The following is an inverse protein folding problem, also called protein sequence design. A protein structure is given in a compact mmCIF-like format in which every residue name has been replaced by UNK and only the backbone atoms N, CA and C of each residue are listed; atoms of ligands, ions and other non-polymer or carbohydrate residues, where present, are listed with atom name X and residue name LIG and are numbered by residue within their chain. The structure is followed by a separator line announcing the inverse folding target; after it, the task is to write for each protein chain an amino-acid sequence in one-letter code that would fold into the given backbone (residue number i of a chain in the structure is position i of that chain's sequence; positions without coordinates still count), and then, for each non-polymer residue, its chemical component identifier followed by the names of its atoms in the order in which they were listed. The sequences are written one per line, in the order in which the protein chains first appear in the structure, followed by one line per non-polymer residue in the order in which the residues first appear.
data_IF_582466988696
#
_entry.id   IF_582466988696
#
_cell.length_a   1.000
_cell.length_b   1.000
_cell.length_c   1.000
_cell.angle_alpha   90.00
_cell.angle_beta   90.00
_cell.angle_gamma   90.00
#
_symmetry.space_group_name_H-M   'P 1'
#
loop_
_entity.id
_entity.type
_entity.pdbx_description
1 polymer ?
#
# COMPACT_ATOMS: atom_id res chain seq x y z
N UNK A 1 -3.09 6.71 -11.30
CA UNK A 1 -3.75 5.92 -9.91
C UNK A 1 -3.19 5.90 -8.92
N UNK A 2 -3.99 6.13 -7.96
CA UNK A 2 -3.06 6.78 -6.38
C UNK A 2 -3.13 5.38 -5.66
N UNK A 3 -1.86 4.92 -5.34
CA UNK A 3 -1.14 3.89 -4.91
C UNK A 3 -0.73 3.98 -3.67
N UNK A 4 -1.43 3.30 -2.58
CA UNK A 4 -0.67 3.22 -1.26
C UNK A 4 0.07 1.69 -0.92
N UNK A 5 1.12 2.48 0.16
CA UNK A 5 2.05 0.64 0.59
C UNK A 5 2.00 0.69 1.99
N UNK A 6 1.56 -0.25 2.47
CA UNK A 6 1.54 -0.31 3.85
C UNK A 6 2.28 -2.09 3.92
N UNK A 7 3.01 -2.44 4.86
CA UNK A 7 3.62 -3.14 5.42
C UNK A 7 3.16 -4.05 6.51
N UNK A 8 3.31 -4.93 7.13
CA UNK A 8 2.25 -6.01 8.11
C UNK A 8 2.97 -6.99 8.01
N UNK A 9 3.41 -7.74 9.60
CA UNK A 9 4.08 -8.57 10.07
C UNK A 9 3.42 -9.64 10.34
N UNK A 10 3.28 -10.68 9.51
CA UNK A 10 2.30 -12.23 9.74
C UNK A 10 3.46 -13.25 9.63
N UNK A 11 3.30 -13.98 10.89
CA UNK A 11 4.11 -14.95 10.60
C UNK A 11 5.66 -15.09 10.15
N UNK A 12 6.69 -14.28 10.80
CA UNK A 12 7.66 -14.13 10.23
C UNK A 12 7.80 -13.60 8.78
N UNK A 13 6.80 -13.01 8.22
CA UNK A 13 6.62 -12.37 6.95
C UNK A 13 6.16 -10.96 6.71
N UNK A 14 6.75 -10.18 5.79
CA UNK A 14 6.11 -8.60 5.40
C UNK A 14 5.30 -8.89 4.48
N UNK A 15 4.10 -8.02 4.41
CA UNK A 15 2.89 -8.39 3.63
C UNK A 15 2.96 -6.36 3.28
N UNK A 16 2.98 -6.66 2.09
CA UNK A 16 2.94 -5.40 1.06
C UNK A 16 1.77 -5.71 0.32
N UNK A 17 1.05 -4.68 0.25
CA UNK A 17 -0.57 -4.36 -0.19
C UNK A 17 -0.10 -3.02 -0.74
N UNK A 18 -1.35 -2.93 -2.22
CA UNK A 18 -1.20 -1.70 -3.20
C UNK A 18 -2.54 -1.58 -3.17
N UNK A 19 -3.16 -0.72 -3.22
CA UNK A 19 -4.66 -0.36 -3.26
C UNK A 19 -5.23 0.95 -3.75
N UNK A 20 -5.55 1.35 -4.90
CA UNK A 20 -6.66 2.05 -5.80
C UNK A 20 -6.92 3.22 -4.66
N UNK A 21 -7.55 4.64 -5.53
CA UNK A 21 -8.21 5.37 -4.40
C UNK A 21 -9.68 5.45 -4.42
N UNK A 22 -10.07 3.98 -4.77
CA UNK A 22 -11.19 3.91 -4.73
C UNK A 22 -11.10 2.37 -3.56
N UNK A 23 -10.20 1.96 -3.05
CA UNK A 23 -9.89 0.63 -2.29
C UNK A 23 -9.56 -0.53 -2.65
N UNK A 24 -9.82 -0.41 -4.11
CA UNK A 24 -9.21 -1.66 -4.17
C UNK A 24 -7.78 -2.40 -4.26
N UNK A 25 -7.90 -3.51 -4.20
CA UNK A 25 -6.30 -3.97 -3.88
C UNK A 25 -6.26 -4.17 -5.83
N UNK A 26 -5.12 -3.29 -5.97
CA UNK A 26 -4.26 -3.87 -7.07
C UNK A 26 -3.59 -4.89 -7.51
N UNK A 27 -2.33 -4.64 -6.78
CA UNK A 27 -1.32 -6.06 -5.83
C UNK A 27 -0.95 -5.99 -4.53
N UNK A 28 -0.04 -7.12 -4.64
CA UNK A 28 0.36 -7.61 -3.35
C UNK A 28 1.27 -8.33 -3.31
N UNK A 29 2.01 -8.37 -2.34
CA UNK A 29 3.84 -9.25 -2.27
C UNK A 29 3.66 -9.65 -0.85
N UNK A 30 4.46 -11.00 -0.56
CA UNK A 30 4.95 -11.24 0.82
C UNK A 30 6.42 -11.20 0.89
N UNK A 31 7.26 -10.90 1.27
CA UNK A 31 8.85 -10.94 1.35
C UNK A 31 8.74 -11.40 2.97
N UNK A 32 10.05 -12.31 2.79
CA UNK A 32 10.47 -12.50 4.51
C UNK A 32 10.66 -11.20 5.36
N UNK A 33 10.42 -11.55 6.81
CA UNK A 33 10.47 -10.56 7.74
C UNK A 33 11.46 -9.32 7.60
N UNK A 34 12.51 -10.17 7.33
CA UNK A 34 13.84 -9.64 7.63
C UNK A 34 14.30 -9.25 6.21
N UNK A 35 13.22 -9.12 4.91
CA UNK A 35 13.84 -7.66 4.40
C UNK A 35 13.48 -6.49 4.00
N UNK A 36 15.03 -5.79 3.31
CA UNK A 36 13.97 -4.12 2.95
C UNK A 36 12.64 -4.15 2.21
N UNK A 37 11.96 -3.44 3.13
CA UNK A 37 10.88 -3.07 2.59
C UNK A 37 10.51 -2.38 0.90
N UNK A 38 11.87 -1.55 0.24
CA UNK A 38 12.29 -1.03 -1.00
C UNK A 38 12.07 -2.70 -1.48
N UNK A 39 12.92 -3.57 -1.64
CA UNK A 39 12.78 -4.76 -2.29
C UNK A 39 11.24 -5.49 -2.40
N UNK A 40 10.54 -5.03 -1.69
CA UNK A 40 8.74 -5.74 -1.56
C UNK A 40 8.23 -4.95 -2.84
N UNK A 41 8.47 -3.46 -2.78
CA UNK A 41 7.80 -2.26 -3.84
C UNK A 41 8.46 -2.67 -5.05
N UNK A 42 9.94 -2.89 -5.09
CA UNK A 42 10.77 -3.20 -6.64
C UNK A 42 10.02 -4.14 -7.14
N UNK A 43 9.49 -5.25 -6.84
CA UNK A 43 8.94 -6.32 -6.78
C UNK A 43 7.69 -6.47 -7.49
N UNK A 44 6.73 -5.31 -6.68
CA UNK A 44 5.71 -5.02 -7.24
C UNK A 44 5.12 -4.16 -8.22
N UNK A 45 6.56 -3.15 -8.39
CA UNK A 45 6.00 -1.92 -9.59
C UNK A 45 6.11 -1.94 -11.12
N UNK A 46 6.42 -3.72 -11.33
CA UNK A 46 6.00 -3.97 -12.71
C UNK A 46 4.84 -3.71 -13.27
N UNK A 47 3.69 -4.01 -12.06
CA UNK A 47 2.08 -3.85 -12.63
C UNK A 47 1.78 -2.62 -12.55
N UNK A 48 2.51 -1.56 -11.80
CA UNK A 48 2.22 -0.26 -11.33
C UNK A 48 2.39 1.00 -12.59
N UNK A 49 1.62 2.25 -12.04
CA UNK A 49 1.79 3.37 -12.99
C UNK A 49 1.23 4.46 -12.28
N UNK A 50 1.97 5.80 -12.76
CA UNK A 50 1.52 7.32 -12.27
C UNK A 50 1.97 7.26 -10.60
N UNK A 51 0.79 7.48 -9.82
CA UNK A 51 1.44 8.27 -8.35
C UNK A 51 1.31 6.91 -7.55
N UNK A 52 2.40 6.93 -6.71
CA UNK A 52 2.14 6.32 -5.77
C UNK A 52 3.04 6.27 -4.48
N UNK A 53 1.98 6.79 -3.42
CA UNK A 53 1.94 7.38 -1.78
C UNK A 53 2.05 6.18 -1.06
N UNK A 54 3.99 5.78 -0.50
CA UNK A 54 4.41 5.74 0.36
C UNK A 54 4.64 5.89 1.69
N UNK A 55 4.89 4.87 2.66
CA UNK A 55 5.56 5.50 4.01
C UNK A 55 6.70 5.96 4.06
N UNK A 56 7.17 6.27 5.19
CA UNK A 56 8.53 7.08 5.15
C UNK A 56 9.85 6.02 4.84
N UNK A 57 9.81 4.74 5.03
CA UNK A 57 10.12 3.23 5.11
C UNK A 57 10.57 3.05 3.09
N UNK A 58 10.00 3.90 2.73
CA UNK A 58 10.12 3.76 1.14
C UNK A 58 10.58 5.15 0.72
N UNK A 59 11.85 5.86 1.70
CA UNK A 59 12.20 7.11 1.25
C UNK A 59 13.70 6.36 0.69
N UNK A 60 14.23 6.32 -0.64
CA UNK A 60 15.67 6.31 -1.53
C UNK A 60 15.07 7.08 -2.55
N UNK A 61 16.47 7.64 -2.79
CA UNK A 61 16.56 8.49 -3.89
C UNK A 61 16.74 7.13 -5.20
N UNK A 62 17.65 6.23 -4.96
CA UNK A 62 17.55 5.45 -6.11
C UNK A 62 16.40 3.90 -6.51
N UNK A 63 15.62 4.73 -5.13
CA UNK A 63 14.26 3.67 -5.49
C UNK A 63 13.43 4.65 -6.32
N UNK A 64 13.37 6.05 -5.58
CA UNK A 64 12.40 6.65 -6.57
C UNK A 64 13.16 7.51 -8.41
N UNK A 65 14.58 7.35 -8.51
CA UNK A 65 14.88 7.32 -9.52
C UNK A 65 14.58 6.18 -10.30
N UNK A 66 14.52 5.23 -9.91
CA UNK A 66 14.48 3.75 -10.74
C UNK A 66 13.10 3.34 -11.10
N UNK A 67 11.74 3.79 -10.05
CA UNK A 67 10.61 3.54 -10.15
C UNK A 67 10.20 4.85 -11.58
N UNK A 68 10.45 6.11 -11.49
CA UNK A 68 10.29 6.57 -12.09
C UNK A 68 11.28 6.95 -13.66
N UNK A 69 12.20 6.18 -13.96
CA UNK A 69 12.74 5.96 -15.02
C UNK A 69 12.24 4.52 -16.22
N UNK A 70 12.20 3.45 -14.90
CA UNK A 70 12.35 2.12 -15.18
C UNK A 70 10.07 1.93 -15.81
N UNK A 71 9.37 2.73 -14.52
CA UNK A 71 8.05 2.32 -14.78
C UNK A 71 7.20 3.02 -14.82
N UNK A 72 7.78 4.41 -14.87
CA UNK A 72 7.04 5.89 -15.02
C UNK A 72 5.97 5.93 -13.48
N UNK A 73 6.94 5.33 -12.31
CA UNK A 73 6.00 5.75 -11.15
C UNK A 73 6.92 6.72 -10.59
N UNK A 74 5.64 8.45 -10.20
CA UNK A 74 6.36 9.22 -9.13
C UNK A 74 6.15 8.45 -7.78
N UNK A 75 7.21 8.09 -7.22
CA UNK A 75 6.68 8.09 -5.40
C UNK A 75 7.14 9.40 -4.54
N UNK A 76 5.76 9.22 -3.82
CA UNK A 76 5.22 10.29 -2.90
C UNK A 76 5.48 9.99 -1.58
N UNK A 77 6.70 10.17 -0.44
CA UNK A 77 6.75 9.84 0.67
C UNK A 77 6.78 11.00 1.38
N UNK A 78 6.11 10.76 2.98
CA UNK A 78 6.12 11.34 3.71
C UNK A 78 7.74 12.27 3.90
N UNK A 79 8.11 12.90 4.62
CA UNK A 79 9.59 13.57 5.19
C UNK A 79 10.06 12.60 6.57
N UNK A 80 11.23 12.81 6.62
CA UNK A 80 12.28 12.83 7.64
C UNK A 80 12.32 14.01 8.42
N UNK A 81 12.33 13.97 9.57
CA UNK A 81 12.76 15.51 10.50
C UNK A 81 13.94 16.41 10.12
N UNK A 82 14.82 15.33 9.81
CA UNK A 82 16.22 15.82 9.07
C UNK A 82 16.14 16.05 7.47
N UNK A 83 15.70 16.25 7.00
CA UNK A 83 15.43 15.88 5.26
C UNK A 83 15.43 17.45 5.05
N UNK A 84 15.97 18.11 4.21
CA UNK A 84 16.09 19.22 3.34
C UNK A 84 15.05 19.27 2.51
N UNK A 85 14.25 20.73 2.96
CA UNK A 85 12.50 20.54 2.27
C UNK A 85 12.32 20.79 0.73
N UNK A 86 12.36 19.82 0.21
CA UNK A 86 11.78 19.72 -1.10
C UNK A 86 10.24 20.60 -1.39
N UNK A 87 9.66 21.44 -2.02
CA UNK A 87 8.66 21.54 -1.82
C UNK A 87 7.85 20.73 -2.46
N UNK A 88 6.69 20.83 -1.21
CA UNK A 88 5.79 19.75 -1.75
C UNK A 88 4.47 20.65 -2.16
N UNK A 89 3.73 20.07 -3.13
CA UNK A 89 2.49 20.56 -3.90
C UNK A 89 1.44 20.99 -2.42
N UNK A 90 0.31 21.52 -2.41
CA UNK A 90 -1.12 21.41 -1.40
C UNK A 90 -1.65 20.03 -1.62
N UNK A 91 -1.66 19.66 -2.89
CA UNK A 91 -2.39 18.36 -3.14
C UNK A 91 -1.40 17.45 -3.20
N UNK A 92 0.09 16.90 -2.99
CA UNK A 92 0.71 16.18 -2.49
C UNK A 92 0.49 16.20 -0.83
N UNK A 93 0.56 17.11 -0.45
CA UNK A 93 0.37 17.02 0.98
C UNK A 93 -1.09 16.84 1.80
N UNK A 94 -2.13 16.51 0.93
CA UNK A 94 -3.33 16.57 0.89
C UNK A 94 -3.40 14.54 0.68
N UNK A 95 -2.41 14.45 -0.03
CA UNK A 95 -2.57 12.73 -0.23
C UNK A 95 -1.95 11.85 0.81
N UNK A 96 -1.02 12.92 0.91
CA UNK A 96 -0.05 11.93 2.27
C UNK A 96 -1.06 12.01 3.41
N UNK A 97 -1.84 12.71 3.59
CA UNK A 97 -2.67 12.73 4.48
C UNK A 97 -3.80 11.52 4.49
N UNK A 98 -4.21 11.39 2.95
CA UNK A 98 -4.89 9.85 3.05
C UNK A 98 -4.82 8.49 3.04
N UNK A 99 -3.06 8.55 3.85
CA UNK A 99 -2.83 7.03 4.17
C UNK A 99 -3.67 6.40 5.35
N UNK A 100 -4.21 7.52 6.48
CA UNK A 100 -5.13 6.55 7.26
C UNK A 100 -6.35 5.92 6.48
N UNK A 101 -6.53 6.52 5.12
CA UNK A 101 -7.12 5.06 4.26
C UNK A 101 -7.12 3.98 4.70
N UNK A 102 -5.73 4.02 4.07
CA UNK A 102 -4.61 2.40 3.90
C UNK A 102 -4.48 1.52 5.53
N UNK A 103 -4.15 1.92 6.45
CA UNK A 103 -4.23 1.80 7.42
C UNK A 103 -6.23 1.26 8.08
N UNK A 104 -6.74 2.05 7.66
CA UNK A 104 -8.26 1.32 7.74
C UNK A 104 -8.43 0.01 7.17
N UNK A 105 -8.24 0.26 6.05
CA UNK A 105 -8.14 -0.99 4.66
C UNK A 105 -7.47 -2.68 5.23
N UNK A 106 -6.52 -2.36 5.70
CA UNK A 106 -5.64 -2.62 6.45
C UNK A 106 -6.26 -3.19 7.94
N UNK A 107 -6.87 -2.92 8.52
CA UNK A 107 -7.44 -2.93 10.07
C UNK A 107 -9.14 -3.80 9.70
N UNK A 108 -9.60 -3.55 8.45
CA UNK A 108 -10.83 -4.21 8.33
C UNK A 108 -9.98 -5.63 7.84
N UNK A 109 -9.08 -5.83 6.86
CA UNK A 109 -8.41 -7.25 6.90
C UNK A 109 -7.84 -7.72 8.20
N UNK A 110 -6.92 -7.08 8.77
CA UNK A 110 -7.07 -7.98 10.20
C UNK A 110 -8.19 -8.06 10.98
N UNK A 111 -9.23 -6.95 11.25
CA UNK A 111 -10.14 -7.57 11.80
C UNK A 111 -11.75 -8.41 11.43
N UNK A 112 -12.11 -7.91 9.96
CA UNK A 112 -13.03 -8.09 9.18
C UNK A 112 -12.68 -10.04 8.60
N UNK A 113 -11.47 -9.65 7.94
CA UNK A 113 -11.12 -11.04 6.90
C UNK A 113 -9.91 -11.89 7.70
N UNK A 114 -9.83 -11.48 9.17
CA UNK A 114 -9.14 -12.45 10.04
C UNK A 114 -7.60 -13.01 9.68
N UNK A 115 -6.65 -12.25 8.67
CA UNK A 115 -5.40 -12.25 7.85
C UNK A 115 -4.65 -12.78 8.97
N UNK A 116 -4.48 -12.28 10.36
CA UNK A 116 -3.98 -12.08 11.16
C UNK A 116 -4.06 -13.40 11.98
N UNK A 117 -4.66 -14.45 11.87
CA UNK A 117 -5.32 -15.43 12.65
C UNK A 117 -3.99 -16.11 13.20
N UNK A 118 -3.64 -16.30 14.14
CA UNK A 118 -2.15 -16.90 14.84
C UNK A 118 -2.54 -18.59 15.22
N UNK A 119 -3.91 -19.24 14.32
CA UNK A 119 -3.87 -20.75 14.54
C UNK A 119 -3.48 -21.36 13.13
N UNK A 120 -2.59 -20.67 12.79
CA UNK A 120 -2.09 -21.56 11.67
C UNK A 120 -0.78 -22.67 11.82
N UNK A 121 -1.36 -24.11 11.70
CA UNK A 121 -0.26 -24.96 11.54
C UNK A 121 0.77 -25.48 10.66
N UNK A 122 0.34 -24.65 9.72
CA UNK A 122 1.71 -24.81 8.61
C UNK A 122 1.60 -23.89 7.60
N UNK A 123 2.59 -23.65 6.85
CA UNK A 123 3.11 -22.23 5.99
C UNK A 123 2.05 -22.24 4.47
N UNK A 124 1.20 -23.48 4.21
CA UNK A 124 0.46 -23.62 3.23
C UNK A 124 -0.76 -22.88 3.80
N UNK A 125 -1.51 -23.57 5.28
CA UNK A 125 -2.78 -22.77 5.60
C UNK A 125 -2.65 -21.67 6.19
N UNK A 126 -1.37 -20.98 5.81
CA UNK A 126 -1.09 -19.45 6.24
C UNK A 126 -1.35 -18.77 4.85
N UNK A 127 -1.17 -19.27 3.95
CA UNK A 127 -1.35 -18.49 2.67
C UNK A 127 -2.54 -18.31 1.84
N UNK A 128 -3.37 -19.94 2.18
CA UNK A 128 -4.84 -20.16 1.86
C UNK A 128 -5.56 -18.73 3.23
N UNK A 129 -5.50 -18.98 4.02
CA UNK A 129 -6.09 -17.98 4.83
C UNK A 129 -5.58 -16.31 4.45
N UNK A 130 -4.51 -16.08 3.98
CA UNK A 130 -4.11 -14.80 3.41
C UNK A 130 -4.73 -14.53 2.07
N UNK A 131 -5.00 -15.77 1.35
CA UNK A 131 -5.69 -15.55 -0.21
C UNK A 131 -6.94 -15.44 0.14
N UNK A 132 -7.72 -16.12 0.87
CA UNK A 132 -9.05 -16.08 1.15
C UNK A 132 -9.30 -14.64 1.77
N UNK A 133 -8.61 -14.22 2.92
CA UNK A 133 -9.13 -13.27 3.43
C UNK A 133 -8.78 -11.86 2.31
N UNK A 134 -7.67 -11.44 1.22
CA UNK A 134 -7.46 -10.74 0.34
C UNK A 134 -8.67 -10.86 -0.28
N UNK A 135 -9.29 -12.28 -1.26
CA UNK A 135 -10.50 -12.61 -2.14
C UNK A 135 -12.22 -11.68 -1.43
N UNK A 136 -12.11 -12.39 0.02
CA UNK A 136 -12.90 -11.95 0.38
C UNK A 136 -13.44 -9.81 0.78
N UNK A 137 -11.79 -9.35 1.14
CA UNK A 137 -12.24 -8.25 0.71
C UNK A 137 -12.27 -7.77 -0.78
N UNK A 138 -11.48 -8.24 -1.67
CA UNK A 138 -12.63 -7.74 -2.78
C UNK A 138 -13.93 -7.84 -3.65
N UNK A 139 -14.27 -8.76 -2.72
CA UNK A 139 -16.02 -9.05 -2.69
C UNK A 139 -16.80 -8.44 -1.90
N UNK A 140 -16.10 -7.14 -0.74
CA UNK A 140 -16.87 -6.45 -0.47
C UNK A 140 -17.40 -5.34 -1.35
N UNK A 141 -18.73 -4.97 -0.26
CA UNK A 141 -19.71 -4.06 -1.44
C UNK A 141 -19.63 -2.72 -1.26
N UNK A 142 -18.57 -2.28 0.17
CA UNK A 142 -18.29 -1.53 0.49
C UNK A 142 -16.82 -1.44 0.41
N UNK A 143 -15.57 -0.40 0.44
CA UNK A 143 -14.49 -0.33 0.41
C UNK A 143 -14.24 0.95 0.71
N UNK A 144 -13.55 1.33 1.63
CA UNK A 144 -12.78 2.84 2.47
C UNK A 144 -11.82 3.21 0.84
N UNK A 145 -12.64 4.64 0.52
CA UNK A 145 -12.51 5.42 -0.32
C UNK A 145 -11.43 6.63 0.13
N UNK A 146 -10.51 7.10 -0.62
CA UNK A 146 -9.66 8.17 -0.42
C UNK A 146 -10.35 9.72 -0.27
N UNK A 147 -11.23 9.62 -1.48
CA UNK A 147 -11.77 10.77 -1.62
C UNK A 147 -13.57 10.29 -1.08
N UNK A 148 -14.30 11.03 -0.53
CA UNK A 148 -15.54 11.46 -0.19
C UNK A 148 -16.48 10.86 -2.10
N UNK A 149 -17.34 10.52 -2.05
CA UNK A 149 -17.94 10.46 -3.07
C UNK A 149 -18.29 11.94 -3.30
N UNK A 150 -18.02 13.17 -3.00
CA UNK A 150 -18.46 13.99 -3.64
C UNK A 150 -17.10 14.69 -4.93
N UNK A 151 -15.84 13.77 -4.84
CA UNK A 151 -14.85 14.52 -5.71
C UNK A 151 -15.01 14.07 -6.48
N UNK A 152 -15.59 12.91 -6.97
CA UNK A 152 -15.56 12.58 -8.47
C UNK A 152 -16.80 12.96 -9.58
N UNK A 153 -17.64 14.23 -8.61
CA UNK A 153 -18.40 14.45 -9.23
C UNK A 153 -17.62 15.85 -9.85
N UNK A 154 -16.78 16.54 -9.45
CA UNK A 154 -15.80 18.03 -9.58
C UNK A 154 -15.07 17.52 -10.47
N UNK A 155 -14.95 16.60 -11.29
CA UNK A 155 -13.75 16.18 -12.57
C UNK A 155 -14.94 15.93 -13.41
N UNK A 156 -15.90 16.61 -13.96
CA UNK A 156 -17.23 16.65 -15.02
C UNK A 156 -16.68 18.11 -15.38
#
# INVERSE_FOLDING_TARGET
MLTFLQKDTLFGTVSHAVFNHVGELVNFCLTPGNVDDRKGLRQMANKLFGLLVGDRGYISKELSDCLEKRYNITLLTGKKKNMKSSPQNPEQKRLLKQRCVVETIFDQLKNLCQIEHTRHRSEKGFLLNLISGLTAYCLFPYKPQMFGKNALAAAK
#
